data_IF_353147464697
#
_entry.id   IF_353147464697
#
_cell.length_a   1.000
_cell.length_b   1.000
_cell.length_c   1.000
_cell.angle_alpha   90.00
_cell.angle_beta   90.00
_cell.angle_gamma   90.00
#
_symmetry.space_group_name_H-M   'P 1'
#
loop_
_entity.id
_entity.type
_entity.pdbx_description
1 polymer ?
#
# COMPACT_ATOMS: atom_id res chain seq x y z
N UNK A 1 72.10 -45.63 23.44
CA UNK A 1 71.56 -43.92 23.22
C UNK A 1 70.41 -43.60 22.29
N UNK A 2 69.25 -43.40 22.52
CA UNK A 2 68.14 -43.29 21.73
C UNK A 2 67.92 -42.15 21.49
N UNK A 3 67.99 -41.40 20.18
CA UNK A 3 67.69 -39.78 20.21
C UNK A 3 66.30 -39.97 19.92
N UNK A 4 64.91 -39.03 20.60
CA UNK A 4 63.82 -38.90 20.53
C UNK A 4 64.09 -37.69 20.07
N UNK A 5 63.48 -36.97 18.48
CA UNK A 5 63.05 -35.99 18.10
C UNK A 5 61.62 -35.72 18.04
N UNK A 6 61.53 -34.18 18.62
CA UNK A 6 60.14 -33.63 18.96
C UNK A 6 59.37 -33.59 17.94
N UNK A 7 58.22 -33.68 17.45
CA UNK A 7 57.24 -33.27 16.49
C UNK A 7 56.78 -31.79 16.82
N UNK A 8 57.00 -31.09 16.44
CA UNK A 8 56.26 -29.31 16.69
C UNK A 8 55.22 -29.86 15.56
N UNK A 9 54.37 -29.78 16.27
CA UNK A 9 52.69 -29.91 16.03
C UNK A 9 52.49 -28.34 15.52
N UNK A 10 52.18 -27.93 14.33
CA UNK A 10 51.98 -26.47 14.01
C UNK A 10 50.34 -26.48 13.43
N UNK A 11 49.76 -25.62 14.86
CA UNK A 11 48.14 -25.76 14.53
C UNK A 11 47.96 -24.49 14.02
N UNK A 12 47.55 -24.51 12.37
CA UNK A 12 46.96 -23.36 11.59
C UNK A 12 46.16 -23.22 11.93
N UNK A 13 45.93 -22.10 12.26
CA UNK A 13 44.48 -21.01 12.92
C UNK A 13 44.08 -20.50 11.42
N UNK A 14 42.98 -21.07 10.87
CA UNK A 14 42.24 -20.47 9.72
C UNK A 14 41.36 -19.67 10.51
N UNK A 15 41.75 -18.27 9.80
CA UNK A 15 40.31 -17.53 10.80
C UNK A 15 39.16 -17.80 10.07
N UNK A 16 38.15 -18.18 10.73
CA UNK A 16 36.89 -18.55 10.40
C UNK A 16 35.97 -16.94 9.92
N UNK A 17 36.33 -16.70 8.30
CA UNK A 17 35.55 -16.31 8.23
C UNK A 17 34.31 -15.75 8.17
N UNK A 18 33.98 -14.79 9.39
CA UNK A 18 32.27 -15.00 9.53
C UNK A 18 31.33 -14.61 7.90
N UNK A 19 30.87 -15.27 7.59
CA UNK A 19 30.11 -14.61 6.63
C UNK A 19 29.28 -13.46 7.09
N UNK A 20 29.46 -12.26 7.54
CA UNK A 20 28.44 -11.13 7.79
C UNK A 20 27.00 -11.70 7.21
N UNK A 21 26.12 -11.95 7.86
CA UNK A 21 24.48 -12.28 7.44
C UNK A 21 24.39 -10.81 6.28
N UNK A 22 24.72 -11.14 5.34
CA UNK A 22 23.72 -9.98 4.34
C UNK A 22 22.36 -9.73 4.51
N UNK A 23 22.52 -8.18 4.99
CA UNK A 23 21.71 -7.51 5.57
C UNK A 23 20.58 -7.35 4.31
N UNK A 24 19.36 -8.12 4.57
CA UNK A 24 18.46 -8.19 3.06
C UNK A 24 17.20 -6.87 3.36
N UNK A 25 17.08 -6.43 2.91
CA UNK A 25 16.01 -4.97 3.05
C UNK A 25 14.53 -6.22 2.58
N UNK A 26 13.85 -6.02 3.34
CA UNK A 26 12.28 -6.66 3.28
C UNK A 26 11.72 -5.66 2.95
N UNK A 27 10.60 -5.37 1.60
CA UNK A 27 9.53 -4.34 1.09
C UNK A 27 8.75 -5.19 0.78
N UNK A 28 7.61 -4.89 0.90
CA UNK A 28 6.30 -5.24 1.20
C UNK A 28 5.01 -4.63 0.74
N UNK A 29 4.16 -4.34 -0.07
CA UNK A 29 3.23 -3.60 -0.07
C UNK A 29 1.68 -4.23 0.21
N UNK A 30 0.64 -3.80 0.56
CA UNK A 30 -0.45 -3.89 0.95
C UNK A 30 -1.45 -4.25 -0.24
N UNK A 31 -2.16 -5.56 -0.67
CA UNK A 31 -2.67 -6.35 -1.33
C UNK A 31 -3.30 -5.54 -1.82
N UNK A 32 -3.67 -4.49 -2.46
CA UNK A 32 -4.74 -3.42 -3.10
C UNK A 32 -4.84 -4.18 -4.78
N UNK A 33 -4.10 -4.55 -5.40
CA UNK A 33 -4.52 -5.06 -6.62
C UNK A 33 -3.98 -6.25 -6.57
N UNK A 34 -4.33 -7.12 -8.23
CA UNK A 34 -3.88 -8.85 -7.95
C UNK A 34 -2.62 -8.98 -7.86
N UNK A 35 -2.21 -10.20 -7.23
CA UNK A 35 -0.85 -10.63 -7.05
C UNK A 35 0.57 -10.24 -8.55
N UNK A 36 -0.16 -10.93 -9.62
CA UNK A 36 1.08 -10.67 -11.09
C UNK A 36 1.01 -8.83 -10.71
N UNK A 37 0.11 -8.28 -10.55
CA UNK A 37 -0.11 -6.47 -11.06
C UNK A 37 0.97 -5.72 -9.89
N UNK A 38 0.72 -6.54 -8.68
CA UNK A 38 1.53 -5.93 -7.77
C UNK A 38 3.31 -6.54 -7.83
N UNK A 39 3.57 -7.77 -8.40
CA UNK A 39 4.55 -8.01 -9.30
C UNK A 39 5.31 -7.29 -10.07
N UNK A 40 4.70 -6.87 -11.04
CA UNK A 40 5.00 -5.98 -12.47
C UNK A 40 4.95 -4.73 -11.82
N UNK A 41 4.15 -3.74 -10.88
CA UNK A 41 4.68 -2.92 -10.23
C UNK A 41 5.89 -2.98 -9.40
N UNK A 42 6.32 -3.43 -8.82
CA UNK A 42 7.24 -3.58 -7.68
C UNK A 42 8.30 -4.05 -8.17
N UNK A 43 8.74 -4.67 -8.94
CA UNK A 43 10.60 -5.72 -9.01
C UNK A 43 10.86 -4.84 -10.12
N UNK A 44 10.72 -3.41 -11.02
CA UNK A 44 11.32 -2.45 -11.51
C UNK A 44 12.01 -1.27 -10.53
N UNK A 45 11.07 -1.15 -9.33
CA UNK A 45 11.25 -0.43 -8.00
C UNK A 45 12.38 -1.25 -7.34
N UNK A 46 12.24 -2.48 -7.09
CA UNK A 46 12.70 -3.20 -5.95
C UNK A 46 14.28 -3.39 -6.63
N UNK A 47 14.41 -3.36 -7.70
CA UNK A 47 16.15 -3.58 -8.76
C UNK A 47 16.68 -2.13 -8.81
N UNK A 48 16.07 -1.12 -8.69
CA UNK A 48 16.39 0.35 -8.49
C UNK A 48 16.91 0.24 -7.09
N UNK A 49 16.45 0.29 -5.70
CA UNK A 49 16.38 0.50 -4.61
C UNK A 49 17.54 -0.15 -4.59
N UNK A 50 17.65 -1.23 -4.87
CA UNK A 50 18.82 -2.98 -4.46
C UNK A 50 20.17 -1.58 -4.96
N UNK A 51 20.29 -1.36 -6.56
CA UNK A 51 21.18 -0.78 -7.05
C UNK A 51 21.88 0.12 -5.94
N UNK A 52 20.28 1.34 -5.73
CA UNK A 52 20.64 2.93 -5.14
C UNK A 52 21.56 2.52 -3.44
N UNK A 53 20.82 1.33 -2.96
CA UNK A 53 21.18 1.11 -1.48
C UNK A 53 22.56 -0.09 -0.90
N UNK A 54 22.86 -0.63 -2.05
CA UNK A 54 24.01 -1.68 -2.36
C UNK A 54 23.81 -2.60 -1.49
N UNK A 55 22.51 -3.33 -1.20
CA UNK A 55 22.41 -4.24 -0.40
C UNK A 55 21.01 -4.90 -1.16
N UNK A 56 21.21 -5.70 -1.05
CA UNK A 56 19.93 -6.68 -1.59
C UNK A 56 18.55 -6.98 -0.75
N UNK A 57 17.08 -6.44 -2.10
CA UNK A 57 15.97 -6.17 -1.48
C UNK A 57 14.85 -7.58 -2.17
N UNK A 58 14.40 -7.54 -1.21
CA UNK A 58 13.60 -8.46 -1.11
C UNK A 58 11.73 -8.38 -0.91
N UNK A 59 11.37 -8.28 -1.95
CA UNK A 59 9.79 -8.09 -2.18
C UNK A 59 9.39 -9.53 -1.29
N UNK A 60 8.25 -9.41 -0.61
CA UNK A 60 7.64 -10.47 0.32
C UNK A 60 6.32 -10.06 0.16
N UNK A 61 5.67 -10.89 -0.60
CA UNK A 61 4.18 -11.11 -0.37
C UNK A 61 3.09 -11.51 0.51
N UNK A 62 2.33 -10.48 0.99
CA UNK A 62 1.26 -10.75 2.13
C UNK A 62 -0.10 -11.06 1.32
N UNK A 63 -0.95 -11.63 2.26
CA UNK A 63 -2.47 -12.25 1.79
C UNK A 63 -3.35 -11.29 1.93
N UNK A 64 -3.37 -10.14 3.25
CA UNK A 64 -4.17 -9.11 3.15
C UNK A 64 -3.42 -7.86 3.60
N UNK A 65 -4.36 -6.65 3.91
CA UNK A 65 -3.80 -5.81 4.15
C UNK A 65 -3.27 -5.60 5.61
N UNK A 66 -3.75 -6.43 6.74
CA UNK A 66 -3.55 -6.34 8.52
C UNK A 66 -2.47 -7.27 7.97
N UNK A 67 -2.05 -8.40 7.38
CA UNK A 67 -0.64 -8.99 7.70
C UNK A 67 0.72 -7.86 7.25
N UNK A 68 -0.09 -7.27 6.53
CA UNK A 68 1.79 -6.07 6.47
C UNK A 68 1.83 -5.28 7.17
N UNK A 69 0.99 -5.05 8.54
CA UNK A 69 0.83 -4.13 9.72
C UNK A 69 1.92 -5.23 10.74
N UNK A 70 0.82 -6.55 10.59
CA UNK A 70 1.51 -7.32 11.68
C UNK A 70 3.50 -7.43 11.44
N UNK A 71 3.71 -7.79 10.12
CA UNK A 71 4.88 -8.02 9.51
C UNK A 71 5.84 -6.76 9.55
N UNK A 72 5.46 -5.76 9.90
CA UNK A 72 5.93 -4.32 10.21
C UNK A 72 6.62 -4.46 11.83
N UNK A 73 5.32 -4.70 12.43
CA UNK A 73 5.48 -4.90 13.85
C UNK A 73 6.29 -5.62 14.13
N UNK A 74 6.47 -7.13 13.96
CA UNK A 74 7.34 -8.24 13.89
C UNK A 74 8.54 -8.35 13.36
N UNK A 75 8.87 -7.15 12.73
CA UNK A 75 10.34 -6.79 12.32
C UNK A 75 10.47 -7.66 10.97
N UNK A 76 9.69 -8.28 10.39
CA UNK A 76 9.58 -9.39 8.99
C UNK A 76 9.58 -8.28 8.04
N UNK A 77 9.47 -7.49 8.00
CA UNK A 77 9.25 -6.36 6.89
C UNK A 77 9.58 -5.22 7.61
N UNK A 78 10.44 -4.75 6.65
CA UNK A 78 11.22 -3.38 6.70
C UNK A 78 10.90 -1.76 6.15
N UNK A 79 10.33 -2.30 4.69
CA UNK A 79 9.37 -1.02 4.06
C UNK A 79 8.12 -0.96 3.52
N UNK A 80 7.53 -1.00 3.85
CA UNK A 80 5.92 -1.12 3.28
C UNK A 80 5.31 0.00 2.56
N UNK A 81 4.81 -0.07 1.41
CA UNK A 81 3.41 0.35 1.04
C UNK A 81 2.34 0.59 1.48
N UNK A 82 2.08 1.52 2.29
CA UNK A 82 0.76 1.53 2.63
C UNK A 82 -0.37 2.21 2.38
N UNK A 83 -1.81 2.36 2.11
CA UNK A 83 -2.48 3.70 1.79
C UNK A 83 -2.74 4.12 3.59
N UNK A 84 -3.04 5.47 3.68
CA UNK A 84 -3.04 6.10 4.79
C UNK A 84 -3.97 5.82 6.02
N UNK A 85 -5.45 4.99 5.81
CA UNK A 85 -5.62 3.84 7.22
C UNK A 85 -4.45 2.64 7.58
N UNK A 86 -3.90 2.44 6.31
CA UNK A 86 -3.29 1.25 6.81
C UNK A 86 -2.00 1.33 7.66
N UNK A 87 -1.12 2.69 7.12
CA UNK A 87 -0.40 3.52 7.32
C UNK A 87 -0.61 3.68 8.78
N UNK A 88 -1.79 4.33 9.53
CA UNK A 88 -2.41 4.91 10.95
C UNK A 88 -2.32 3.81 11.72
N UNK A 89 -2.86 2.25 11.49
CA UNK A 89 -2.76 1.24 12.13
C UNK A 89 -1.99 0.94 12.25
N UNK A 90 -0.32 0.74 11.15
CA UNK A 90 0.98 0.49 11.65
C UNK A 90 1.70 1.39 12.16
N UNK A 91 1.49 2.63 12.73
CA UNK A 91 1.96 3.74 13.16
C UNK A 91 1.06 3.38 14.71
N UNK A 92 0.09 2.92 14.75
CA UNK A 92 -0.67 2.83 16.25
C UNK A 92 0.10 1.54 16.58
N UNK A 93 0.12 0.34 16.06
CA UNK A 93 0.46 -0.92 16.13
C UNK A 93 2.04 -1.07 17.09
N UNK A 94 3.13 -0.31 16.09
CA UNK A 94 4.57 -0.34 16.36
C UNK A 94 4.75 1.23 17.50
N UNK A 95 4.23 2.10 17.53
CA UNK A 95 4.68 3.53 18.17
C UNK A 95 5.78 4.17 17.77
N UNK A 96 6.30 3.87 16.29
CA UNK A 96 7.37 3.91 15.80
C UNK A 96 7.63 3.96 13.68
N UNK A 97 6.69 3.21 13.38
CA UNK A 97 6.82 3.56 12.07
C UNK A 97 6.95 4.81 11.18
N UNK A 98 7.61 5.07 10.53
CA UNK A 98 7.64 6.37 9.91
C UNK A 98 7.18 6.53 8.43
N UNK A 99 6.45 7.17 7.61
CA UNK A 99 6.35 7.48 6.49
C UNK A 99 7.56 8.71 6.00
N UNK A 100 8.53 7.87 5.27
CA UNK A 100 9.25 8.22 4.35
C UNK A 100 8.86 9.10 2.80
N UNK A 101 8.55 8.74 2.39
CA UNK A 101 7.88 9.76 1.54
C UNK A 101 6.49 9.10 0.32
N UNK A 102 5.67 9.63 -0.06
CA UNK A 102 4.88 9.61 -1.30
C UNK A 102 5.25 9.73 -2.53
N UNK A 103 4.01 9.57 -3.35
CA UNK A 103 3.48 10.30 -4.55
C UNK A 103 2.83 11.46 -4.65
N UNK A 104 3.15 12.46 -5.09
CA UNK A 104 2.55 13.59 -5.32
C UNK A 104 1.02 13.69 -5.58
N UNK A 105 0.59 12.58 -6.68
CA UNK A 105 -1.07 12.66 -6.13
C UNK A 105 -1.88 12.09 -4.63
N UNK A 106 -0.28 11.19 -4.23
CA UNK A 106 -1.52 11.06 -3.05
C UNK A 106 -1.59 12.16 -1.95
N UNK A 107 -0.92 13.07 -2.07
CA UNK A 107 -1.34 14.26 -1.39
C UNK A 107 -2.84 15.09 -0.98
N UNK A 108 -3.55 14.44 -2.56
CA UNK A 108 -4.67 15.25 -3.07
C UNK A 108 -5.97 13.87 -3.73
N UNK A 109 -5.51 13.09 -2.87
CA UNK A 109 -6.33 11.40 -3.12
C UNK A 109 -8.03 11.28 -3.48
N UNK A 110 -8.61 10.62 -3.74
CA UNK A 110 -9.89 10.44 -4.05
C UNK A 110 -10.23 9.03 -4.15
N UNK A 111 -11.59 8.93 -3.58
CA UNK A 111 -12.50 7.64 -3.68
C UNK A 111 -13.54 7.94 -4.62
N UNK A 112 -13.61 6.43 -5.67
CA UNK A 112 -14.76 7.28 -6.58
C UNK A 112 -16.02 6.09 -5.92
N UNK A 113 -17.13 6.33 -5.67
CA UNK A 113 -18.43 5.32 -5.99
C UNK A 113 -18.50 5.12 -7.30
N UNK A 114 -18.68 3.79 -7.63
CA UNK A 114 -19.44 3.47 -9.30
C UNK A 114 -20.12 2.65 -9.16
N UNK A 115 -20.96 2.80 -9.66
CA UNK A 115 -22.21 1.78 -10.00
C UNK A 115 -22.22 1.25 -11.72
N UNK A 116 -23.14 0.00 -11.62
CA UNK A 116 -23.45 -0.32 -13.56
C UNK A 116 -24.20 1.02 -13.92
N UNK A 117 -23.62 0.90 -15.39
CA UNK A 117 -23.75 2.01 -16.04
C UNK A 117 -25.29 2.56 -16.48
N UNK A 118 -26.17 1.29 -16.17
CA UNK A 118 -27.73 1.50 -16.17
C UNK A 118 -28.39 1.83 -15.21
N UNK A 119 -27.45 1.96 -14.09
CA UNK A 119 -27.91 2.05 -12.71
C UNK A 119 -28.94 3.84 -12.51
N UNK A 120 -30.14 3.23 -12.01
CA UNK A 120 -31.14 4.78 -11.48
C UNK A 120 -30.41 5.35 -10.77
N UNK A 121 -29.54 5.39 -9.60
CA UNK A 121 -28.94 6.35 -9.07
C UNK A 121 -28.28 7.27 -9.23
N UNK A 122 -28.29 8.49 -8.88
CA UNK A 122 -27.90 9.92 -9.42
C UNK A 122 -26.99 10.46 -8.02
N UNK A 123 -27.18 10.19 -6.82
CA UNK A 123 -26.91 10.36 -5.84
C UNK A 123 -26.61 9.43 -4.85
N UNK A 124 -25.69 9.91 -3.39
CA UNK A 124 -25.27 8.59 -2.59
C UNK A 124 -26.92 8.40 -1.35
N UNK A 125 -27.90 8.35 -1.48
CA UNK A 125 -28.69 8.71 -0.89
C UNK A 125 -29.34 7.48 -1.97
N UNK A 126 -29.22 7.64 -2.65
CA UNK A 126 -30.24 5.99 -4.24
C UNK A 126 -29.23 4.93 -3.75
N UNK A 127 -28.10 4.77 -2.84
CA UNK A 127 -28.02 3.62 -2.50
C UNK A 127 -28.48 3.01 -1.59
N UNK A 128 -29.04 3.62 -0.81
CA UNK A 128 -29.89 2.88 0.27
C UNK A 128 -30.82 1.91 -0.16
N UNK A 129 -30.44 1.12 0.54
CA UNK A 129 -31.37 -0.31 0.40
C UNK A 129 -30.60 -1.36 -0.74
N UNK A 130 -29.55 -0.72 -1.37
CA UNK A 130 -28.52 -1.47 -2.06
C UNK A 130 -28.05 -2.71 -1.40
N UNK A 131 -27.09 -3.53 -2.50
CA UNK A 131 -25.39 -3.66 -2.15
C UNK A 131 -24.43 -2.84 -2.12
N UNK A 132 -23.94 -3.00 -1.39
CA UNK A 132 -22.29 -2.50 -1.79
C UNK A 132 -20.95 -3.09 -1.46
N UNK A 133 -20.04 -2.91 -2.22
CA UNK A 133 -18.59 -3.34 -1.98
C UNK A 133 -17.41 -2.22 -1.72
N UNK A 134 -16.57 -2.54 -0.40
CA UNK A 134 -15.67 -1.89 0.04
C UNK A 134 -14.62 -2.58 -0.66
N UNK A 135 -13.47 -2.19 -0.56
CA UNK A 135 -12.03 -2.62 -1.31
C UNK A 135 -11.63 -3.77 0.50
N UNK A 136 -10.78 -3.78 0.65
CA UNK A 136 -10.03 -4.44 2.41
C UNK A 136 -10.74 -3.30 3.42
N UNK A 137 -11.40 -4.04 4.44
CA UNK A 137 -11.33 -3.37 5.47
C UNK A 137 -10.50 -2.65 6.41
N UNK A 138 -9.51 -2.33 6.23
CA UNK A 138 -8.15 -1.83 6.18
C UNK A 138 -7.37 -1.06 5.19
N UNK A 139 -8.66 -0.51 3.60
CA UNK A 139 -8.35 0.20 2.74
C UNK A 139 -8.68 1.59 3.84
N UNK A 140 -8.00 2.78 3.01
CA UNK A 140 -8.14 4.25 3.22
C UNK A 140 -9.64 4.70 1.61
N UNK A 141 -8.95 4.71 0.64
CA UNK A 141 -9.66 4.97 -0.31
C UNK A 141 -11.13 4.12 -0.88
N UNK A 142 -10.53 2.52 -0.76
CA UNK A 142 -11.76 1.29 -0.44
C UNK A 142 -12.43 1.31 0.17
N UNK A 143 -12.03 1.78 1.80
CA UNK A 143 -13.11 1.60 2.67
C UNK A 143 -13.52 2.66 3.48
N UNK A 144 -12.66 2.87 4.21
CA UNK A 144 -12.43 4.34 5.11
C UNK A 144 -13.05 5.29 4.79
N UNK A 145 -12.20 6.09 3.86
CA UNK A 145 -13.20 6.86 3.63
C UNK A 145 -14.11 7.41 2.57
N UNK A 146 -14.47 6.28 1.83
CA UNK A 146 -16.14 6.18 1.16
C UNK A 146 -17.38 6.13 2.14
N UNK A 147 -16.93 4.80 3.66
CA UNK A 147 -17.85 5.12 4.79
C UNK A 147 -17.88 5.87 5.44
N UNK A 148 -16.71 7.12 5.77
CA UNK A 148 -16.86 8.28 6.56
C UNK A 148 -17.93 9.36 5.66
N UNK A 149 -17.39 9.44 4.68
CA UNK A 149 -18.11 10.23 3.66
C UNK A 149 -19.96 9.92 3.79
N UNK A 150 -20.09 8.32 3.55
CA UNK A 150 -21.66 7.84 3.75
C UNK A 150 -21.86 8.20 5.62
N UNK A 151 -21.32 8.27 5.72
CA UNK A 151 -22.37 9.02 7.34
C UNK A 151 -22.06 10.41 7.47
N UNK A 152 -21.58 11.23 6.67
CA UNK A 152 -21.38 12.35 6.97
C UNK A 152 -22.65 12.96 6.01
N UNK A 153 -22.85 12.08 5.31
CA UNK A 153 -24.31 11.90 3.96
C UNK A 153 -25.52 11.70 5.34
N UNK A 154 -25.47 11.33 6.39
CA UNK A 154 -26.65 10.77 7.02
C UNK A 154 -27.18 9.10 6.31
N UNK A 155 -26.02 8.42 6.21
CA UNK A 155 -25.60 7.24 5.12
C UNK A 155 -25.11 5.96 6.08
N UNK A 156 -25.66 5.54 7.07
CA UNK A 156 -24.94 4.36 7.96
C UNK A 156 -24.85 3.02 7.48
N UNK A 157 -23.64 2.83 6.51
CA UNK A 157 -23.57 1.74 6.10
C UNK A 157 -24.24 -0.03 6.74
N UNK A 158 -24.14 -0.10 7.85
CA UNK A 158 -24.71 -1.52 8.24
C UNK A 158 -26.22 -1.36 8.67
N UNK A 159 -26.69 -0.20 8.58
CA UNK A 159 -28.37 -0.23 8.30
C UNK A 159 -29.06 0.28 7.66
N UNK A 160 -28.35 1.17 6.42
CA UNK A 160 -29.10 2.10 5.11
C UNK A 160 -28.43 0.87 4.10
N UNK A 161 -27.74 -0.01 4.07
CA UNK A 161 -27.51 -0.98 2.86
C UNK A 161 -27.86 -2.35 3.00
N UNK A 162 -28.79 -3.15 2.12
CA UNK A 162 -28.85 -4.29 2.15
C UNK A 162 -27.68 -5.44 2.20
N UNK A 163 -26.62 -5.16 2.20
CA UNK A 163 -25.67 -6.00 2.10
C UNK A 163 -24.07 -4.92 1.76
N UNK A 164 -23.58 -4.66 2.82
CA UNK A 164 -22.34 -4.46 2.64
C UNK A 164 -21.14 -5.95 2.80
N UNK A 165 -20.14 -6.02 1.37
CA UNK A 165 -19.34 -6.83 1.36
C UNK A 165 -17.87 -6.16 1.00
N UNK A 166 -17.17 -6.89 1.24
CA UNK A 166 -15.40 -6.77 0.99
C UNK A 166 -14.94 -7.32 0.24
N UNK A 167 -14.27 -6.89 -0.87
CA UNK A 167 -13.93 -7.19 -2.16
C UNK A 167 -12.11 -7.85 -1.99
N UNK A 168 -11.78 -7.40 -0.80
CA UNK A 168 -10.45 -7.33 -0.63
C UNK A 168 -9.39 -6.53 -1.15
N UNK A 169 -9.39 -6.39 -2.66
CA UNK A 169 -8.78 -5.21 -3.56
C UNK A 169 -9.30 -4.23 -4.67
N UNK A 170 -9.03 -3.21 -4.94
CA UNK A 170 -10.11 -2.03 -5.86
C UNK A 170 -10.01 -2.64 -7.20
N UNK A 171 -9.63 -4.11 -7.73
CA UNK A 171 -9.51 -4.50 -9.23
C UNK A 171 -10.89 -5.50 -8.57
N UNK A 172 -11.01 -5.94 -8.06
CA UNK A 172 -12.03 -7.16 -7.80
C UNK A 172 -13.42 -5.66 -7.56
N UNK A 173 -12.98 -4.98 -6.65
CA UNK A 173 -14.42 -4.05 -6.30
C UNK A 173 -15.19 -3.44 -7.74
N UNK A 174 -13.89 -3.50 -8.66
CA UNK A 174 -14.76 -3.08 -10.13
C UNK A 174 -15.33 -4.21 -11.08
N UNK A 175 -14.86 -5.18 -10.73
CA UNK A 175 -15.04 -6.33 -11.31
C UNK A 175 -16.51 -6.68 -10.98
N UNK A 176 -16.54 -6.50 -9.44
CA UNK A 176 -18.02 -7.05 -8.85
C UNK A 176 -19.15 -6.05 -9.11
N UNK A 177 -18.57 -4.74 -9.47
CA UNK A 177 -19.98 -4.08 -9.75
C UNK A 177 -20.27 -4.03 -11.73
N UNK A 178 -19.04 -4.31 -12.70
CA UNK A 178 -19.00 -4.38 -13.55
C UNK A 178 -20.02 -6.11 -13.89
N UNK A 179 -19.79 -6.97 -13.32
CA UNK A 179 -20.23 -8.13 -13.46
C UNK A 179 -21.91 -7.90 -12.73
N UNK A 180 -22.41 -6.87 -12.35
CA UNK A 180 -23.71 -6.98 -11.46
C UNK A 180 -23.92 -7.94 -10.40
N UNK A 181 -22.53 -8.40 -9.80
CA UNK A 181 -22.27 -9.19 -8.46
C UNK A 181 -23.33 -7.89 -6.97
N UNK A 182 -22.89 -6.92 -7.14
CA UNK A 182 -23.39 -5.90 -6.33
C UNK A 182 -24.08 -4.62 -7.02
N UNK A 183 -24.58 -3.95 -6.25
CA UNK A 183 -24.82 -2.75 -6.47
C UNK A 183 -24.49 -1.19 -6.88
N UNK A 184 -23.44 -1.47 -5.99
CA UNK A 184 -22.63 0.05 -5.84
C UNK A 184 -21.09 -0.89 -5.18
N UNK A 185 -20.03 0.10 -5.77
CA UNK A 185 -18.81 0.22 -5.28
C UNK A 185 -17.76 1.12 -4.75
N UNK A 186 -17.02 1.01 -3.82
CA UNK A 186 -16.10 2.67 -3.77
C UNK A 186 -14.30 1.57 -4.06
N UNK A 187 -13.76 2.43 -4.73
CA UNK A 187 -12.15 2.35 -4.82
C UNK A 187 -11.85 3.98 -5.14
N UNK A 188 -10.19 3.24 -4.81
CA UNK A 188 -9.21 3.69 -5.45
C UNK A 188 -9.29 4.39 -7.05
N UNK A 189 -9.30 5.70 -7.02
CA UNK A 189 -9.61 6.47 -8.42
C UNK A 189 -8.60 5.82 -9.40
N UNK A 190 -7.36 6.08 -8.62
CA UNK A 190 -6.41 5.91 -9.61
C UNK A 190 -5.98 4.52 -10.64
N UNK A 191 -6.60 2.95 -9.58
CA UNK A 191 -6.64 1.93 -9.99
C UNK A 191 -7.91 2.13 -11.10
N UNK A 192 -9.19 2.50 -10.84
CA UNK A 192 -10.24 2.56 -11.35
C UNK A 192 -9.86 3.05 -12.73
N UNK A 193 -8.81 3.94 -13.03
CA UNK A 193 -8.72 4.82 -14.29
C UNK A 193 -7.78 3.92 -14.65
N UNK A 194 -6.98 3.10 -14.16
CA UNK A 194 -5.60 2.26 -14.72
C UNK A 194 -6.74 1.63 -15.57
N UNK A 195 -7.64 0.46 -14.38
CA UNK A 195 -8.32 -0.61 -15.29
C UNK A 195 -9.14 0.00 -16.77
N UNK A 196 -9.67 1.26 -16.45
CA UNK A 196 -10.34 1.92 -18.20
C UNK A 196 -9.35 2.03 -19.06
N UNK A 197 -7.82 2.44 -18.75
CA UNK A 197 -7.25 2.67 -19.67
C UNK A 197 -6.74 1.46 -20.39
N UNK A 198 -6.13 0.59 -19.30
CA UNK A 198 -6.10 -1.23 -19.67
C UNK A 198 -6.73 -1.87 -20.55
N UNK A 199 -8.18 -1.32 -20.39
CA UNK A 199 -9.31 -2.06 -20.96
C UNK A 199 -9.86 -3.33 -20.38
N UNK A 200 -9.17 -3.29 -19.05
CA UNK A 200 -9.26 -4.64 -18.24
C UNK A 200 -11.10 -4.46 -17.19
N UNK A 201 -11.58 -3.27 -17.59
CA UNK A 201 -12.88 -2.90 -17.29
C UNK A 201 -13.90 -2.73 -18.49
N UNK A 202 -15.01 -2.57 -18.39
CA UNK A 202 -15.95 -2.20 -19.84
C UNK A 202 -16.34 -0.58 -19.30
N UNK A 203 -15.79 0.19 -20.13
CA UNK A 203 -16.73 1.51 -19.76
C UNK A 203 -17.63 2.29 -20.21
N UNK A 204 -18.71 1.03 -20.88
CA UNK A 204 -19.73 0.68 -21.25
C UNK A 204 -20.89 0.24 -20.00
N UNK A 205 -20.27 -0.28 -19.19
CA UNK A 205 -20.81 -1.19 -18.36
C UNK A 205 -21.10 -0.54 -16.81
N UNK A 206 -20.25 0.56 -16.51
CA UNK A 206 -19.67 1.02 -15.52
C UNK A 206 -19.45 2.73 -15.28
N UNK A 207 -20.39 3.21 -14.59
CA UNK A 207 -19.58 4.60 -14.55
C UNK A 207 -19.78 5.14 -13.07
N UNK A 208 -19.14 6.27 -12.96
CA UNK A 208 -18.89 6.71 -11.29
C UNK A 208 -20.42 7.70 -11.27
N UNK A 209 -21.14 7.29 -9.92
CA UNK A 209 -21.91 8.03 -9.32
C UNK A 209 -21.40 9.41 -8.63
N UNK A 210 -19.99 8.91 -7.43
CA UNK A 210 -19.75 9.99 -6.54
C UNK A 210 -18.43 10.50 -6.50
N UNK A 211 -17.13 11.35 -6.59
CA UNK A 211 -16.28 11.39 -5.63
C UNK A 211 -15.91 11.99 -4.67
N UNK A 212 -15.27 11.41 -3.65
CA UNK A 212 -14.75 12.10 -2.44
C UNK A 212 -13.79 13.54 -2.65
N UNK A 213 -14.45 14.01 -1.67
CA UNK A 213 -12.90 15.59 -1.64
C UNK A 213 -12.18 14.37 -1.11
N UNK A 214 -11.09 15.80 -1.17
CA UNK A 214 -9.35 15.54 -1.39
C UNK A 214 -9.00 14.72 -0.13
N UNK A 215 -8.11 13.43 0.26
CA UNK A 215 -7.35 13.41 1.63
C UNK A 215 -6.03 12.85 1.47
N UNK A 216 -5.08 12.57 2.48
CA UNK A 216 -4.33 11.67 2.18
C UNK A 216 -4.13 10.12 1.96
N UNK A 217 -3.53 9.91 1.18
CA UNK A 217 -3.96 8.12 1.05
C UNK A 217 -2.02 7.71 1.02
N UNK A 218 -1.57 7.00 0.25
CA UNK A 218 -0.24 6.30 0.02
C UNK A 218 0.83 6.68 0.08
N UNK A 219 1.79 5.81 0.87
CA UNK A 219 2.79 6.67 1.29
C UNK A 219 3.85 4.97 1.28
N UNK A 220 4.98 5.54 0.90
CA UNK A 220 6.34 4.22 1.93
C UNK A 220 6.41 4.79 3.14
N UNK A 221 6.50 3.87 4.06
CA UNK A 221 6.56 3.61 5.58
C UNK A 221 7.65 2.74 6.40
N UNK A 222 8.42 2.76 6.94
CA UNK A 222 9.68 2.53 7.37
C UNK A 222 9.45 2.06 8.76
N UNK A 223 9.95 0.87 8.95
CA UNK A 223 10.21 0.28 10.87
C UNK A 223 10.93 1.07 11.35
N UNK A 224 10.45 1.87 12.64
CA UNK A 224 11.00 2.96 13.17
C UNK A 224 12.56 2.57 14.13
N UNK A 225 12.66 1.35 13.82
CA UNK A 225 14.04 1.24 14.48
C UNK A 225 15.09 0.32 13.21
N UNK A 226 14.82 1.17 11.76
CA UNK A 226 15.89 0.53 10.88
C UNK A 226 16.99 1.38 11.02
N UNK A 227 18.13 1.40 10.61
CA UNK A 227 19.49 2.27 10.58
C UNK A 227 18.70 3.54 9.70
N UNK A 228 18.76 4.74 10.68
CA UNK A 228 19.19 5.54 10.04
C UNK A 228 19.80 5.87 9.00
N UNK A 229 20.67 5.20 8.45
CA UNK A 229 21.62 5.57 7.07
C UNK A 229 20.61 5.13 5.91
N UNK A 230 20.10 3.86 6.36
CA UNK A 230 19.18 2.69 5.75
C UNK A 230 18.26 4.13 5.30
N UNK A 231 17.73 4.46 6.21
CA UNK A 231 16.55 5.62 5.66
C UNK A 231 16.67 6.73 5.25
N UNK A 232 17.75 7.16 5.51
CA UNK A 232 18.16 8.27 4.59
C UNK A 232 18.23 7.59 3.02
N UNK A 233 19.23 6.80 2.55
CA UNK A 233 19.34 6.58 1.31
C UNK A 233 18.21 6.40 0.98
N UNK A 234 17.50 5.49 1.16
CA UNK A 234 15.99 4.95 0.67
C UNK A 234 15.06 6.38 0.16
N UNK A 235 15.00 7.36 1.56
CA UNK A 235 14.53 8.34 1.24
C UNK A 235 14.93 9.42 -0.40
N UNK A 236 15.95 8.99 -0.27
CA UNK A 236 17.08 9.88 -1.22
C UNK A 236 16.70 9.32 -2.50
N UNK A 237 17.04 7.80 -2.38
CA UNK A 237 16.63 7.05 -3.93
C UNK A 237 15.09 7.08 -4.61
N UNK A 238 14.44 7.18 -3.56
CA UNK A 238 12.92 7.49 -3.69
C UNK A 238 12.80 9.29 -4.47
N UNK A 239 13.28 10.23 -4.35
CA UNK A 239 13.20 11.53 -4.19
C UNK A 239 14.24 11.94 -5.65
N UNK A 240 15.11 10.79 -6.05
CA UNK A 240 16.28 10.99 -6.87
C UNK A 240 15.47 10.72 -8.36
N UNK A 241 14.02 10.00 -8.61
CA UNK A 241 14.00 9.17 -9.45
C UNK A 241 13.41 10.56 -10.09
N UNK A 242 13.47 10.37 -11.52
CA UNK A 242 13.37 11.68 -12.45
C UNK A 242 12.38 11.13 -13.83
N UNK A 243 11.09 11.74 -13.78
CA UNK A 243 10.57 11.29 -15.19
C UNK A 243 10.79 11.39 -16.43
N UNK A 244 12.06 12.83 -16.70
CA UNK A 244 13.29 12.99 -17.37
C UNK A 244 13.77 11.82 -18.13
N UNK A 245 14.11 10.94 -17.22
CA UNK A 245 14.91 9.94 -17.70
C UNK A 245 14.37 8.48 -17.91
N UNK A 246 14.75 7.45 -19.16
CA UNK A 246 13.93 6.69 -19.60
C UNK A 246 14.01 5.51 -18.54
N UNK A 247 14.90 5.24 -17.87
CA UNK A 247 15.07 4.00 -16.92
C UNK A 247 14.16 4.38 -15.06
N UNK A 248 14.40 5.42 -15.20
CA UNK A 248 13.15 5.90 -13.78
C UNK A 248 11.84 5.93 -14.52
N UNK A 249 11.43 6.56 -15.43
CA UNK A 249 10.14 6.82 -16.64
C UNK A 249 9.23 5.61 -16.12
N UNK A 250 10.17 4.34 -16.61
CA UNK A 250 8.98 3.20 -16.68
C UNK A 250 8.93 2.37 -15.07
N UNK A 251 9.80 2.90 -14.14
CA UNK A 251 9.18 3.10 -12.48
C UNK A 251 7.88 3.69 -12.40
N UNK A 252 8.36 5.31 -12.29
CA UNK A 252 7.35 6.35 -12.00
C UNK A 252 5.90 5.64 -12.83
N UNK A 253 6.10 5.51 -14.13
CA UNK A 253 4.80 5.37 -14.70
C UNK A 253 3.67 3.84 -13.90
N UNK A 254 4.47 2.70 -13.90
CA UNK A 254 4.08 1.79 -13.00
C UNK A 254 4.00 1.92 -11.63
N UNK A 255 4.40 3.23 -11.00
CA UNK A 255 3.90 3.59 -9.67
C UNK A 255 2.87 4.94 -10.05
N UNK A 256 2.37 4.76 -11.23
CA UNK A 256 1.75 5.94 -11.53
C UNK A 256 1.89 7.22 -11.18
N UNK A 257 2.85 7.81 -11.03
CA UNK A 257 3.19 9.25 -10.60
C UNK A 257 4.51 9.69 -11.63
N UNK A 258 4.64 11.36 -11.51
CA UNK A 258 5.92 11.56 -11.97
C UNK A 258 6.71 11.63 -11.32
N UNK A 259 6.98 11.66 -9.99
CA UNK A 259 7.66 11.93 -8.83
C UNK A 259 7.28 11.67 -7.49
N UNK A 260 8.34 11.49 -6.20
CA UNK A 260 7.82 11.01 -5.15
C UNK A 260 8.03 12.49 -4.25
N UNK A 261 7.39 12.62 -3.24
CA UNK A 261 7.67 13.83 -2.36
C UNK A 261 8.01 13.59 -1.16
N UNK A 262 8.29 13.89 -0.03
CA UNK A 262 8.52 13.62 1.13
C UNK A 262 7.11 13.87 2.03
N UNK A 263 7.17 12.97 2.89
CA UNK A 263 5.86 12.98 3.92
C UNK A 263 5.97 12.54 5.12
N UNK A 264 5.19 13.15 6.23
CA UNK A 264 5.45 12.81 7.50
C UNK A 264 3.95 12.36 8.16
N UNK A 265 4.27 11.66 9.40
CA UNK A 265 3.14 11.33 10.29
C UNK A 265 1.65 12.27 10.57
N UNK A 266 1.92 13.29 10.62
CA UNK A 266 1.10 14.87 10.45
C UNK A 266 0.09 14.53 9.72
N UNK A 267 0.39 14.21 8.20
CA UNK A 267 -0.07 14.67 7.12
C UNK A 267 -1.45 13.09 7.42
N UNK A 268 -1.86 12.24 8.07
CA UNK A 268 -1.95 11.96 8.11
C UNK A 268 -3.39 11.34 9.26
N UNK A 269 -3.41 12.40 10.02
CA UNK A 269 -4.05 13.09 11.71
C UNK A 269 -5.54 12.74 10.80
N UNK A 270 -5.91 13.73 9.67
CA UNK A 270 -7.36 13.59 9.45
C UNK A 270 -7.82 12.35 8.86
N UNK A 271 -6.96 11.12 8.63
CA UNK A 271 -7.15 9.68 8.30
C UNK A 271 -7.34 8.92 9.70
N UNK A 272 -6.74 9.31 10.89
CA UNK A 272 -7.01 9.11 11.95
C UNK A 272 -8.56 9.24 12.71
N UNK A 273 -8.47 10.78 12.78
CA UNK A 273 -9.87 11.28 12.93
C UNK A 273 -11.17 10.48 12.69
N UNK A 274 -10.50 10.85 10.85
CA UNK A 274 -11.55 10.12 10.11
C UNK A 274 -12.56 8.37 10.66
N UNK A 275 -11.21 7.73 11.06
CA UNK A 275 -11.08 6.37 11.19
C UNK A 275 -12.50 6.24 12.85
N UNK A 276 -11.41 7.04 13.57
CA UNK A 276 -12.46 7.06 14.80
C UNK A 276 -13.76 7.59 14.64
N UNK A 277 -14.08 8.53 13.82
CA UNK A 277 -15.55 8.90 13.51
C UNK A 277 -16.32 8.33 12.95
N UNK A 278 -15.34 7.04 12.20
CA UNK A 278 -16.38 6.25 11.41
C UNK A 278 -16.63 4.56 12.12
N UNK A 279 -15.98 4.63 13.55
CA UNK A 279 -16.32 3.69 14.38
C UNK A 279 -15.21 2.39 14.04
N UNK A 280 -13.85 3.08 13.75
CA UNK A 280 -13.00 1.88 12.28
C UNK A 280 -11.55 1.73 13.66
N UNK A 281 -11.60 2.83 14.43
CA UNK A 281 -10.52 2.99 15.40
C UNK A 281 -11.33 3.20 17.06
N UNK A 282 -10.70 2.56 18.25
CA UNK A 282 -10.84 3.20 19.27
C UNK A 282 -9.75 3.95 19.59
N UNK A 283 -10.06 4.85 20.10
CA UNK A 283 -9.14 5.96 21.52
C UNK A 283 -7.98 5.10 22.13
#
# INVERSE_FOLDING_TARGET
MKHLIPVLLAALFLPALASADETVLRVSAIPDESPTQLQRKFAPLGAYLEKQLGMPVKFVSVTDYPATVEGLAAKKLDLVWYGGFTFVQAHRRTGNAVPIVQREEDATFHSKFIVPANSPAKTLQDLKGKSIAFGSPSSTSGHLMPRYYLMKNGIDPEKDFRQVAFSGAHDATAKWVESGKVDAGALNESVFQKLLDEKKIDASKIRVLWTTPSFYDYNWTVRGDLDPKVVEKLKAAFLALDYSKPEHKEILDLQRTKKFIPTKVENYASIEEAAKSAGLLKD
#
